data_IF_536779382891
#
_entry.id   IF_536779382891
#
_cell.length_a   1.000
_cell.length_b   1.000
_cell.length_c   1.000
_cell.angle_alpha   90.00
_cell.angle_beta   90.00
_cell.angle_gamma   90.00
#
_symmetry.space_group_name_H-M   'P 1'
#
loop_
_entity.id
_entity.type
_entity.pdbx_description
1 polymer ?
#
# COMPACT_ATOMS: atom_id res chain seq x y z
N UNK A 1 22.18 14.34 16.36
CA UNK A 1 21.98 12.83 16.00
C UNK A 1 21.97 12.10 17.25
N UNK A 2 23.37 11.80 17.94
CA UNK A 2 23.41 11.25 19.68
C UNK A 2 22.60 11.77 20.48
N UNK A 3 22.07 12.84 20.69
CA UNK A 3 21.22 13.46 21.65
C UNK A 3 20.33 13.00 21.24
N UNK A 4 19.82 12.99 20.29
CA UNK A 4 18.10 12.33 19.51
C UNK A 4 18.00 10.79 20.14
N UNK A 5 19.49 10.10 19.52
CA UNK A 5 19.05 8.93 20.43
C UNK A 5 19.32 8.66 21.51
N UNK A 6 19.84 9.79 22.50
CA UNK A 6 20.34 9.48 23.97
C UNK A 6 18.90 9.51 24.25
N UNK A 7 17.74 10.29 24.42
CA UNK A 7 16.69 10.88 24.94
C UNK A 7 16.19 9.69 24.28
N UNK A 8 15.73 8.40 23.43
CA UNK A 8 14.83 7.83 22.70
C UNK A 8 15.14 6.57 23.43
N UNK A 9 16.20 6.28 23.83
CA UNK A 9 17.15 5.19 24.05
C UNK A 9 15.89 4.96 25.89
N UNK A 10 15.58 3.44 25.61
CA UNK A 10 14.48 3.19 26.85
C UNK A 10 13.57 4.29 26.96
N UNK A 11 12.85 5.19 26.66
CA UNK A 11 11.91 6.13 26.25
C UNK A 11 10.55 5.74 25.88
N UNK A 12 10.21 4.34 25.69
CA UNK A 12 9.38 3.53 25.59
C UNK A 12 8.82 3.74 24.34
N UNK A 13 9.08 5.13 23.33
CA UNK A 13 8.86 5.58 21.89
C UNK A 13 9.46 4.70 21.31
N UNK A 14 8.61 4.71 20.15
CA UNK A 14 9.03 4.01 18.54
C UNK A 14 9.02 5.09 17.42
N UNK A 15 10.28 5.20 16.72
CA UNK A 15 10.48 6.47 15.65
C UNK A 15 10.02 5.19 14.68
N UNK A 16 9.15 5.74 14.09
CA UNK A 16 8.74 5.33 12.70
C UNK A 16 8.83 6.11 11.49
N UNK A 17 10.05 5.66 10.77
CA UNK A 17 10.43 6.03 9.17
C UNK A 17 10.10 5.43 8.30
N UNK A 18 9.00 5.80 7.64
CA UNK A 18 7.84 5.86 6.31
C UNK A 18 9.00 6.00 5.32
N UNK A 19 8.58 5.45 4.06
CA UNK A 19 8.86 5.31 2.33
C UNK A 19 10.48 5.35 2.74
N UNK A 20 10.93 4.29 3.23
CA UNK A 20 12.48 4.07 3.52
C UNK A 20 13.04 3.68 2.19
N UNK A 21 12.60 3.37 1.18
CA UNK A 21 12.81 3.05 -0.50
C UNK A 21 13.18 4.01 -0.92
N UNK A 22 12.94 5.55 -0.42
CA UNK A 22 13.38 6.87 -0.59
C UNK A 22 14.80 7.24 -1.15
N UNK A 23 15.39 6.47 0.08
CA UNK A 23 16.76 6.87 0.57
C UNK A 23 17.53 7.23 -0.43
N UNK A 24 18.79 7.79 -0.75
CA UNK A 24 19.19 7.76 -1.39
C UNK A 24 20.55 6.70 -1.23
N UNK A 25 21.10 5.89 -2.46
CA UNK A 25 21.80 4.87 -2.11
C UNK A 25 23.06 5.19 -1.11
N UNK A 26 23.67 6.21 -1.69
CA UNK A 26 24.83 6.75 -0.94
C UNK A 26 24.79 6.62 0.53
N UNK A 27 23.92 7.05 1.00
CA UNK A 27 23.25 7.54 1.95
C UNK A 27 23.02 6.03 3.18
N UNK A 28 22.77 5.17 2.42
CA UNK A 28 22.14 3.71 2.98
C UNK A 28 22.57 3.19 3.73
N UNK A 29 24.02 3.02 3.91
CA UNK A 29 25.04 2.20 4.57
C UNK A 29 25.22 3.37 5.97
N UNK A 30 25.60 4.71 5.76
CA UNK A 30 25.39 5.04 6.93
C UNK A 30 24.17 5.23 7.70
N UNK A 31 22.66 5.13 7.11
CA UNK A 31 21.51 5.48 8.23
C UNK A 31 21.62 3.63 8.41
N UNK A 32 22.02 2.49 7.87
CA UNK A 32 21.84 1.29 8.53
C UNK A 32 23.05 1.30 9.84
N UNK A 33 23.75 1.96 9.82
CA UNK A 33 24.72 2.10 10.38
C UNK A 33 24.34 2.63 11.65
N UNK A 34 23.34 3.88 11.50
CA UNK A 34 22.76 4.96 12.74
C UNK A 34 22.06 3.96 12.76
N UNK A 35 21.01 3.41 12.61
CA UNK A 35 20.32 2.45 13.30
C UNK A 35 20.44 1.25 13.92
N UNK A 36 21.73 0.96 13.69
CA UNK A 36 22.19 0.07 14.40
C UNK A 36 22.83 0.23 15.62
N UNK A 37 23.25 1.51 15.71
CA UNK A 37 23.74 1.73 16.89
C UNK A 37 22.91 2.53 18.10
N UNK A 38 21.51 3.38 17.26
CA UNK A 38 20.75 3.40 17.56
C UNK A 38 19.26 2.39 18.44
N UNK A 39 19.63 1.54 18.27
CA UNK A 39 18.49 -0.22 18.53
C UNK A 39 19.54 -0.73 19.30
N UNK A 40 20.86 -0.85 19.23
CA UNK A 40 22.06 -1.12 20.30
C UNK A 40 21.60 0.06 22.03
N UNK A 41 21.27 0.71 21.58
CA UNK A 41 21.11 1.81 22.70
C UNK A 41 19.66 1.82 23.31
N UNK A 42 18.92 0.50 22.80
CA UNK A 42 17.48 0.42 23.51
C UNK A 42 16.41 1.40 22.45
N UNK A 43 16.68 1.95 21.44
CA UNK A 43 15.81 2.47 20.34
C UNK A 43 14.80 1.74 20.04
N UNK A 44 13.25 1.78 19.46
CA UNK A 44 12.71 1.00 18.92
C UNK A 44 12.46 1.53 17.68
N UNK A 45 12.90 1.15 16.10
CA UNK A 45 12.78 1.68 15.08
C UNK A 45 11.96 0.62 14.65
N UNK A 46 11.06 1.31 13.76
CA UNK A 46 10.59 0.80 12.87
C UNK A 46 10.34 1.63 11.39
N UNK A 47 10.54 0.51 10.07
CA UNK A 47 10.84 1.13 8.75
C UNK A 47 9.75 0.42 7.68
N UNK A 48 9.29 1.62 7.10
CA UNK A 48 8.24 1.15 6.18
C UNK A 48 9.23 0.86 5.07
N UNK A 49 8.71 -0.05 3.93
CA UNK A 49 9.33 0.41 2.51
C UNK A 49 8.62 -0.39 1.54
N UNK A 50 8.34 -0.39 0.03
CA UNK A 50 7.81 -1.13 -0.62
C UNK A 50 8.47 -2.38 -0.70
N UNK A 51 7.89 -3.64 -1.10
CA UNK A 51 8.18 -5.10 -1.03
C UNK A 51 9.48 -5.39 -1.93
N UNK A 52 9.86 -4.54 -3.02
CA UNK A 52 10.93 -4.77 -3.64
C UNK A 52 12.22 -4.19 -3.25
N UNK A 53 12.15 -3.49 -2.42
CA UNK A 53 13.17 -2.91 -2.04
C UNK A 53 13.38 -2.38 -0.35
N UNK A 54 12.30 -3.24 0.53
CA UNK A 54 12.34 -3.88 1.69
C UNK A 54 13.66 -4.27 2.13
N UNK A 55 14.02 -5.16 1.61
CA UNK A 55 16.11 -5.56 1.97
C UNK A 55 17.13 -4.86 2.05
N UNK A 56 16.70 -3.82 1.15
CA UNK A 56 17.96 -2.51 0.86
C UNK A 56 18.80 -2.60 2.02
N UNK A 57 18.09 -1.69 3.26
CA UNK A 57 18.92 -1.20 4.35
C UNK A 57 19.67 -2.47 5.05
N UNK A 58 18.78 -3.91 5.24
CA UNK A 58 19.05 -5.34 5.65
C UNK A 58 20.29 -5.54 4.84
N UNK A 59 20.41 -5.53 4.06
CA UNK A 59 21.47 -5.91 3.04
C UNK A 59 22.81 -5.16 2.68
N UNK A 60 22.37 -4.03 2.87
CA UNK A 60 23.71 -2.79 2.87
C UNK A 60 24.47 -2.87 4.15
N UNK A 61 23.85 -3.56 5.22
CA UNK A 61 24.60 -3.69 6.36
C UNK A 61 24.25 -5.37 6.93
N UNK A 62 25.17 -6.44 6.96
CA UNK A 62 25.27 -7.45 7.00
C UNK A 62 25.05 -7.80 8.75
N UNK A 63 25.57 -6.87 9.29
CA UNK A 63 25.22 -6.94 10.84
C UNK A 63 23.80 -6.55 11.65
N UNK A 64 23.07 -6.15 10.77
CA UNK A 64 21.63 -5.75 11.41
C UNK A 64 21.00 -7.39 11.21
N UNK A 65 21.42 -8.32 9.95
CA UNK A 65 20.90 -9.69 9.66
C UNK A 65 20.92 -10.34 11.03
N UNK A 66 19.45 -10.92 11.73
CA UNK A 66 19.44 -11.49 12.73
C UNK A 66 18.58 -10.59 14.28
N UNK A 67 18.45 -9.40 13.19
CA UNK A 67 18.09 -8.32 14.76
C UNK A 67 17.21 -7.47 14.00
N UNK A 68 16.23 -7.81 12.91
CA UNK A 68 15.72 -7.63 12.41
C UNK A 68 14.11 -8.64 12.18
N UNK A 69 12.87 -7.73 12.82
CA UNK A 69 11.61 -8.56 12.41
C UNK A 69 10.91 -8.03 11.17
N UNK A 70 10.52 -8.86 9.77
CA UNK A 70 10.12 -8.21 8.70
C UNK A 70 8.99 -9.22 9.28
N UNK A 71 7.69 -7.78 7.93
CA UNK A 71 6.37 -8.43 8.45
C UNK A 71 5.99 -7.48 6.80
N UNK A 72 5.71 -8.92 6.54
CA UNK A 72 5.21 -8.78 5.00
C UNK A 72 3.79 -7.96 4.73
N UNK A 73 3.11 -7.04 4.62
CA UNK A 73 1.80 -6.50 4.59
C UNK A 73 0.99 -6.98 3.21
N UNK A 74 1.40 -8.02 2.83
CA UNK A 74 1.25 -8.64 1.16
C UNK A 74 -0.48 -8.70 1.37
N UNK A 75 -0.60 -9.35 -0.07
CA UNK A 75 -2.16 -8.97 -0.63
C UNK A 75 -3.13 -9.86 0.54
N UNK A 76 -4.25 -9.23 0.69
CA UNK A 76 -5.31 -8.99 1.55
C UNK A 76 -6.26 -10.36 0.91
N UNK A 77 -6.61 -11.31 1.42
CA UNK A 77 -7.93 -12.11 1.34
C UNK A 77 -8.92 -11.68 1.11
N UNK A 78 -9.74 -11.88 0.00
CA UNK A 78 -10.81 -11.56 -0.30
C UNK A 78 -11.90 -11.22 1.58
N UNK A 79 -12.11 -11.90 2.38
CA UNK A 79 -12.49 -11.67 3.28
C UNK A 79 -12.24 -10.50 4.57
N UNK A 80 -11.03 -10.13 4.28
CA UNK A 80 -10.38 -9.30 4.45
C UNK A 80 -10.75 -7.47 3.91
N UNK A 81 -11.11 -7.92 2.58
CA UNK A 81 -11.48 -6.51 1.67
C UNK A 81 -12.79 -6.49 1.70
N UNK A 82 -13.89 -7.48 2.08
CA UNK A 82 -14.84 -7.41 2.39
C UNK A 82 -15.74 -6.63 3.59
N UNK A 83 -14.06 -6.28 4.41
CA UNK A 83 -14.92 -5.85 5.81
C UNK A 83 -14.40 -4.58 5.33
N UNK A 84 -13.71 -3.93 4.45
CA UNK A 84 -12.89 -2.37 4.07
C UNK A 84 -14.85 -1.65 3.59
N UNK A 85 -15.47 -2.79 2.59
CA UNK A 85 -16.46 -2.43 2.07
C UNK A 85 -17.96 -2.25 2.95
N UNK A 86 -18.15 -3.01 3.66
CA UNK A 86 -19.02 -3.41 4.78
C UNK A 86 -18.95 -2.51 5.49
N UNK A 87 -17.88 -2.12 5.97
CA UNK A 87 -17.75 -1.14 6.96
C UNK A 87 -17.55 0.71 6.53
N UNK A 88 -17.17 0.62 4.95
CA UNK A 88 -17.41 1.97 4.26
C UNK A 88 -18.84 2.35 3.94
N UNK A 89 -19.83 1.50 3.80
CA UNK A 89 -20.90 1.05 2.94
C UNK A 89 -21.72 1.35 4.69
N UNK A 90 -21.41 0.90 5.76
CA UNK A 90 -21.86 0.65 7.08
C UNK A 90 -21.77 2.39 7.52
N UNK A 91 -20.85 2.91 7.38
CA UNK A 91 -20.34 4.21 7.59
C UNK A 91 -21.42 5.44 7.21
N UNK A 92 -22.37 5.09 6.07
CA UNK A 92 -22.45 5.79 5.13
C UNK A 92 -24.28 5.53 5.70
N UNK A 93 -24.62 4.43 6.31
CA UNK A 93 -26.09 3.96 6.27
C UNK A 93 -26.80 3.04 5.02
N UNK A 94 -25.50 2.57 4.49
CA UNK A 94 -25.50 1.75 2.86
C UNK A 94 -25.71 0.49 3.45
N UNK A 95 -26.62 -0.56 3.05
CA UNK A 95 -27.06 -1.82 2.79
C UNK A 95 -26.19 -2.16 1.44
N UNK A 96 -25.32 -3.07 1.07
CA UNK A 96 -24.81 -3.47 0.31
C UNK A 96 -25.12 -5.32 0.31
N UNK A 97 -25.37 -5.80 -1.08
CA UNK A 97 -25.82 -7.53 -1.12
C UNK A 97 -24.83 -8.09 -0.51
N UNK A 98 -24.23 -9.07 0.48
CA UNK A 98 -23.20 -9.82 0.53
C UNK A 98 -22.48 -10.49 -0.51
N UNK A 99 -23.21 -10.70 -1.67
CA UNK A 99 -22.73 -11.32 -3.16
C UNK A 99 -21.99 -10.16 -3.55
N UNK A 100 -22.69 -8.79 -4.21
CA UNK A 100 -21.75 -7.64 -4.38
C UNK A 100 -20.33 -7.35 -3.81
N UNK A 101 -21.09 -7.04 -2.08
CA UNK A 101 -19.25 -6.92 -1.57
C UNK A 101 -18.15 -8.09 -1.58
N UNK A 102 -18.61 -9.51 -2.13
CA UNK A 102 -18.04 -10.13 -2.46
C UNK A 102 -17.19 -10.20 -3.69
N UNK A 103 -18.04 -9.45 -4.94
CA UNK A 103 -17.34 -9.41 -5.99
C UNK A 103 -16.74 -8.09 -6.03
N UNK A 104 -16.85 -7.14 -5.43
CA UNK A 104 -15.50 -5.87 -5.22
C UNK A 104 -14.72 -6.19 -4.67
N UNK A 105 -14.30 -7.33 -3.69
CA UNK A 105 -13.28 -7.73 -3.00
C UNK A 105 -12.57 -8.60 -3.87
N UNK A 106 -13.35 -9.33 -4.69
CA UNK A 106 -12.34 -10.73 -5.56
C UNK A 106 -11.99 -9.39 -6.95
N UNK A 107 -12.58 -8.45 -7.58
CA UNK A 107 -11.96 -7.40 -8.53
C UNK A 107 -11.17 -6.33 -7.75
N UNK A 108 -10.93 -6.57 -6.80
CA UNK A 108 -9.57 -5.92 -5.71
C UNK A 108 -8.35 -6.48 -5.84
N UNK A 109 -8.71 -7.43 -6.27
CA UNK A 109 -7.21 -8.34 -6.02
C UNK A 109 -6.52 -8.69 -4.77
N UNK A 110 -6.86 -8.34 -4.23
CA UNK A 110 -5.92 -8.64 -3.21
C UNK A 110 -5.26 -6.97 -2.27
N UNK A 111 -5.69 -5.83 -3.37
CA UNK A 111 -5.30 -4.66 -2.69
C UNK A 111 -6.23 -3.73 -2.10
N UNK A 112 -5.94 -3.20 -0.51
CA UNK A 112 -6.85 -2.92 0.07
C UNK A 112 -7.14 -1.41 -0.96
N UNK A 113 -5.98 -0.70 -1.04
CA UNK A 113 -6.05 0.24 -1.90
C UNK A 113 -7.47 0.48 -2.83
N UNK A 114 -7.27 -0.55 -3.72
CA UNK A 114 -8.22 -0.66 -4.91
C UNK A 114 -9.29 -1.29 -4.27
N UNK A 115 -9.66 -1.97 -3.46
CA UNK A 115 -11.01 -1.83 -2.80
C UNK A 115 -11.70 -0.59 -2.23
N UNK A 116 -10.75 0.46 -1.72
CA UNK A 116 -11.70 1.67 -1.53
C UNK A 116 -12.14 2.29 -2.77
N UNK A 117 -10.87 1.70 -3.43
CA UNK A 117 -11.19 3.15 -4.95
C UNK A 117 -12.39 2.66 -5.79
N UNK A 118 -12.69 1.08 -5.54
CA UNK A 118 -13.61 0.61 -6.03
C UNK A 118 -15.16 1.06 -5.75
N UNK A 119 -14.94 0.71 -4.08
CA UNK A 119 -16.19 1.43 -3.36
C UNK A 119 -16.25 2.88 -3.38
N UNK A 120 -15.41 3.86 -3.62
CA UNK A 120 -15.49 5.63 -3.73
C UNK A 120 -16.23 5.12 -5.47
N UNK A 121 -15.84 4.95 -6.32
CA UNK A 121 -15.96 4.80 -7.74
C UNK A 121 -17.60 4.16 -8.18
N UNK A 122 -17.78 3.34 -7.58
CA UNK A 122 -19.33 2.81 -7.04
C UNK A 122 -20.35 3.98 -6.23
N UNK A 123 -20.21 4.53 -4.73
CA UNK A 123 -20.65 5.93 -4.82
C UNK A 123 -20.56 6.76 -5.44
N UNK A 124 -19.85 7.19 -6.32
CA UNK A 124 -20.13 7.71 -7.30
C UNK A 124 -21.20 7.72 -8.53
N UNK A 125 -21.04 6.50 -9.22
CA UNK A 125 -22.00 6.09 -9.78
C UNK A 125 -23.24 5.74 -9.25
N UNK A 126 -23.77 5.26 -8.30
CA UNK A 126 -24.61 5.51 -7.22
C UNK A 126 -25.43 6.98 -7.05
N UNK A 127 -24.70 8.37 -7.10
CA UNK A 127 -24.72 9.43 -6.27
C UNK A 127 -24.76 9.57 -5.20
N UNK A 128 -24.16 8.90 -4.49
CA UNK A 128 -24.16 8.75 -2.92
C UNK A 128 -23.10 9.58 -2.32
N UNK A 129 -23.15 10.82 -2.23
CA UNK A 129 -22.06 11.68 -1.50
C UNK A 129 -21.87 12.17 -0.14
N UNK A 130 -22.97 11.80 0.87
CA UNK A 130 -23.36 11.95 1.97
C UNK A 130 -24.06 11.20 2.85
N UNK A 131 -23.64 10.72 4.03
CA UNK A 131 -24.22 10.01 4.63
C UNK A 131 -26.05 9.98 5.10
N UNK A 132 -26.96 8.99 4.39
CA UNK A 132 -28.06 8.51 4.66
C UNK A 132 -28.60 9.03 5.86
N UNK A 133 -29.79 9.74 6.32
CA UNK A 133 -29.97 9.75 7.42
C UNK A 133 -31.23 8.15 8.09
N UNK A 134 -30.99 7.57 7.22
CA UNK A 134 -31.31 5.99 7.86
C UNK A 134 -31.09 4.89 6.83
N UNK A 135 -30.80 3.80 7.27
CA UNK A 135 -30.56 2.46 6.19
C UNK A 135 -31.29 2.46 5.23
N UNK A 136 -30.32 2.64 4.00
CA UNK A 136 -31.03 2.83 2.86
C UNK A 136 -30.30 1.16 1.57
N UNK A 137 -30.95 0.12 1.53
CA UNK A 137 -30.50 -0.84 0.95
C UNK A 137 -30.21 -0.50 -0.67
N UNK A 138 -29.22 -0.42 -0.72
CA UNK A 138 -29.10 -0.36 -2.54
C UNK A 138 -28.66 -1.57 -3.39
N UNK A 139 -29.05 -1.34 -4.46
CA UNK A 139 -28.83 -2.93 -5.56
C UNK A 139 -28.05 -2.06 -6.45
N UNK A 140 -27.06 -2.65 -7.10
CA UNK A 140 -26.19 -2.29 -7.79
C UNK A 140 -26.45 -3.19 -9.36
N UNK A 141 -26.51 -2.69 -10.46
CA UNK A 141 -26.81 -3.39 -11.76
C UNK A 141 -25.22 -4.11 -12.18
N UNK A 142 -24.87 -4.74 -13.35
CA UNK A 142 -24.13 -5.34 -13.67
C UNK A 142 -23.08 -3.97 -14.86
N UNK A 143 -23.91 -3.13 -15.19
CA UNK A 143 -23.73 -1.82 -15.90
C UNK A 143 -23.18 -0.74 -14.90
N UNK A 144 -24.03 -0.31 -13.92
CA UNK A 144 -23.23 0.52 -12.51
C UNK A 144 -22.27 0.00 -12.70
N UNK A 145 -21.51 -1.67 -11.86
CA UNK A 145 -20.19 -1.92 -11.76
C UNK A 145 -19.31 -1.78 -12.93
N UNK A 146 -19.91 -2.46 -13.86
CA UNK A 146 -18.78 -1.79 -15.00
C UNK A 146 -18.07 -0.64 -14.99
N UNK A 147 -19.32 0.40 -15.18
CA UNK A 147 -18.75 1.50 -15.00
C UNK A 147 -18.19 2.01 -13.67
N UNK A 148 -18.60 1.36 -12.37
CA UNK A 148 -17.58 2.04 -11.05
C UNK A 148 -16.37 1.42 -11.67
N UNK A 149 -15.98 -0.07 -11.99
CA UNK A 149 -14.21 -0.59 -12.43
C UNK A 149 -14.19 0.72 -13.62
N UNK A 150 -14.45 0.96 -14.49
CA UNK A 150 -13.96 1.59 -15.70
C UNK A 150 -13.47 3.11 -15.06
N UNK A 151 -14.20 3.38 -14.35
CA UNK A 151 -14.04 4.97 -13.39
C UNK A 151 -12.46 4.46 -12.32
N UNK A 152 -12.43 3.72 -11.65
CA UNK A 152 -11.13 3.05 -10.53
C UNK A 152 -10.38 2.80 -11.93
N UNK A 153 -10.21 2.37 -12.75
CA UNK A 153 -9.05 2.32 -13.54
C UNK A 153 -8.70 3.44 -14.23
N UNK A 154 -9.19 4.15 -14.39
CA UNK A 154 -8.90 5.61 -14.62
C UNK A 154 -8.26 6.66 -13.34
N UNK A 155 -8.78 6.45 -12.48
CA UNK A 155 -8.00 6.52 -11.18
C UNK A 155 -6.91 6.03 -10.66
N UNK A 156 -6.33 5.14 -11.15
CA UNK A 156 -4.95 4.10 -11.04
C UNK A 156 -4.55 4.69 -12.04
N UNK A 157 -3.25 5.28 -12.35
CA UNK A 157 -2.22 5.57 -13.66
C UNK A 157 -1.25 4.51 -13.45
N UNK A 158 -2.14 3.33 -14.01
CA UNK A 158 -1.14 2.47 -14.56
C UNK A 158 -0.55 2.71 -15.75
N UNK A 159 -0.61 3.59 -16.32
CA UNK A 159 -0.18 4.08 -18.17
C UNK A 159 2.10 4.14 -17.69
N UNK A 160 2.13 4.70 -17.21
CA UNK A 160 3.32 4.76 -16.83
C UNK A 160 4.25 3.57 -16.37
N UNK A 161 3.17 2.86 -15.54
CA UNK A 161 4.12 1.45 -15.39
C UNK A 161 4.01 0.57 -16.55
N UNK A 162 2.77 0.23 -17.21
CA UNK A 162 2.46 -0.12 -18.33
C UNK A 162 3.77 -0.25 -19.31
N UNK A 163 4.01 1.59 -19.53
CA UNK A 163 4.79 2.08 -20.62
C UNK A 163 6.21 1.44 -20.03
N UNK A 164 6.66 1.77 -18.36
CA UNK A 164 7.77 1.28 -18.22
C UNK A 164 8.28 -0.36 -18.52
N UNK A 165 7.32 -1.38 -18.17
CA UNK A 165 7.11 -2.93 -18.33
C UNK A 165 7.40 -3.15 -20.05
N UNK A 166 6.84 -2.32 -20.85
CA UNK A 166 6.90 -2.19 -22.32
C UNK A 166 7.98 -1.54 -22.95
N UNK A 167 8.61 -0.79 -21.93
CA UNK A 167 10.16 -0.13 -22.47
C UNK A 167 11.32 -1.28 -21.70
N UNK A 168 10.79 -2.29 -21.06
CA UNK A 168 11.81 -2.97 -20.80
C UNK A 168 12.86 -2.35 -18.91
N UNK A 169 14.01 -2.98 -18.67
CA UNK A 169 14.80 -2.06 -17.91
C UNK A 169 15.45 -0.98 -18.59
N UNK A 170 16.27 0.38 -18.05
CA UNK A 170 17.15 0.83 -18.66
C UNK A 170 18.71 0.06 -18.90
N UNK A 171 18.81 0.19 -20.15
CA UNK A 171 20.42 -0.53 -20.38
C UNK A 171 21.44 0.56 -20.91
N UNK A 172 22.47 0.62 -19.87
CA UNK A 172 23.77 1.83 -20.27
C UNK A 172 24.03 0.83 -21.47
N UNK A 173 23.66 2.15 -22.90
CA UNK A 173 24.77 2.04 -23.76
C UNK A 173 23.65 1.53 -25.28
N UNK A 174 22.54 0.49 -25.01
CA UNK A 174 22.01 -0.20 -26.19
C UNK A 174 20.34 0.36 -26.36
N UNK A 175 19.95 0.48 -27.47
CA UNK A 175 18.74 0.91 -28.08
C UNK A 175 17.93 0.10 -27.37
N UNK A 176 16.77 0.25 -26.62
CA UNK A 176 15.94 -0.47 -26.37
C UNK A 176 14.90 -1.41 -26.77
N UNK A 177 15.07 -2.65 -26.86
CA UNK A 177 14.43 -3.57 -27.71
C UNK A 177 13.08 -3.68 -26.71
N UNK A 178 12.19 -3.68 -27.38
CA UNK A 178 10.67 -3.07 -26.96
C UNK A 178 10.25 -4.87 -27.01
N UNK A 179 9.76 -5.32 -25.53
CA UNK A 179 9.33 -6.85 -25.65
C UNK A 179 7.33 -6.59 -26.51
N UNK A 180 7.20 -7.89 -26.63
CA UNK A 180 6.11 -7.67 -27.37
C UNK A 180 5.83 -8.78 -26.71
N UNK A 181 4.78 -8.26 -26.07
CA UNK A 181 3.87 -9.93 -25.12
C UNK A 181 2.65 -10.18 -26.12
#
# INVERSE_FOLDING_TARGET
MQKVISELANSGFVLFLDDFHYIKEELREEIGRQIKVAAEKGVKIVTASVPHRSDDVVRSNPKLRGRVAAFDLGYWSINHLSKIASKGFGALNIKMTEDLVRRLAEEAMGSPRLMQTICYCLCEVKEIFETSPTLVEHTVSDTELEEALSRTSQFTDFSKMLSSLHSGPRQRGQKRKEHKF
#
